data_IF_258170234440
#
_entry.id   IF_258170234440
#
_cell.length_a   1.000
_cell.length_b   1.000
_cell.length_c   1.000
_cell.angle_alpha   90.00
_cell.angle_beta   90.00
_cell.angle_gamma   90.00
#
_symmetry.space_group_name_H-M   'P 1'
#
loop_
_entity.id
_entity.type
_entity.pdbx_description
1 polymer ?
#
# COMPACT_ATOMS: atom_id res chain seq x y z
N UNK A 1 -7.33 -8.61 -7.40
CA UNK A 1 -6.19 -7.43 -7.37
C UNK A 1 -6.80 -5.88 -6.54
N UNK A 2 -6.80 -5.28 -5.67
CA UNK A 2 -7.61 -4.48 -5.05
C UNK A 2 -7.29 -2.64 -5.45
N UNK A 3 -8.22 -1.73 -5.65
CA UNK A 3 -8.57 -0.58 -6.06
C UNK A 3 -7.28 0.24 -4.37
N UNK A 4 -6.55 1.44 -5.06
CA UNK A 4 -6.37 2.48 -3.95
C UNK A 4 -7.46 2.65 -2.81
N UNK A 5 -8.48 2.86 -2.78
CA UNK A 5 -9.36 3.29 -2.09
C UNK A 5 -9.64 2.02 -1.30
N UNK A 6 -9.89 0.60 -1.98
CA UNK A 6 -10.23 -1.03 -0.74
C UNK A 6 -8.99 -1.03 0.13
N UNK A 7 -7.75 -1.15 -0.34
CA UNK A 7 -6.38 -0.48 0.70
C UNK A 7 -5.94 0.33 1.27
N UNK A 8 -6.67 1.49 1.10
CA UNK A 8 -6.14 2.51 2.41
C UNK A 8 -7.18 2.17 3.50
N UNK A 9 -9.25 1.40 2.84
CA UNK A 9 -9.94 1.03 4.17
C UNK A 9 -9.20 -0.04 4.82
N UNK A 10 -8.41 -0.61 4.14
CA UNK A 10 -7.85 -1.77 5.20
C UNK A 10 -7.16 -1.62 5.99
N UNK A 11 -5.95 -0.55 5.86
CA UNK A 11 -4.80 -0.17 6.55
C UNK A 11 -5.53 1.22 7.30
N UNK A 12 -6.94 1.59 7.32
CA UNK A 12 -7.14 2.56 7.90
C UNK A 12 -6.37 3.88 8.19
N UNK A 13 -6.21 4.15 6.81
CA UNK A 13 -5.49 5.32 6.42
C UNK A 13 -5.38 6.29 5.60
N UNK A 14 -5.04 7.72 5.60
CA UNK A 14 -5.64 8.32 4.81
C UNK A 14 -4.73 8.25 3.32
N UNK A 15 -5.63 8.75 2.48
CA UNK A 15 -4.72 9.19 1.27
C UNK A 15 -3.42 9.68 1.20
N UNK A 16 -3.15 10.61 1.90
CA UNK A 16 -2.54 11.66 2.13
C UNK A 16 -1.83 11.16 2.66
N UNK A 17 -1.76 10.58 3.49
CA UNK A 17 -0.64 9.64 5.04
C UNK A 17 -0.31 8.57 4.04
N UNK A 18 -0.76 7.89 3.34
CA UNK A 18 0.21 6.62 2.15
C UNK A 18 0.55 7.48 1.60
N UNK A 19 0.39 8.43 0.63
CA UNK A 19 1.59 9.14 -0.85
C UNK A 19 2.68 9.90 0.30
N UNK A 20 2.67 10.02 1.56
CA UNK A 20 3.80 10.57 2.08
C UNK A 20 4.92 9.07 2.27
N UNK A 21 4.13 8.46 2.58
CA UNK A 21 4.83 6.91 2.70
C UNK A 21 5.51 6.68 1.54
N UNK A 22 4.77 6.19 0.50
CA UNK A 22 5.08 6.31 -0.82
C UNK A 22 6.12 6.79 -1.26
N UNK A 23 6.39 8.13 -1.29
CA UNK A 23 7.01 9.19 -1.26
C UNK A 23 8.36 9.00 -0.43
N UNK A 24 8.52 8.21 0.58
CA UNK A 24 9.28 7.75 1.43
C UNK A 24 9.89 6.53 0.90
N UNK A 25 9.30 5.61 0.03
CA UNK A 25 9.40 4.59 -0.38
C UNK A 25 9.00 3.08 0.65
N UNK A 26 8.15 3.32 0.89
CA UNK A 26 7.60 2.69 2.46
C UNK A 26 5.72 2.27 2.34
N UNK A 27 5.71 3.02 1.10
CA UNK A 27 4.08 1.55 0.44
C UNK A 27 4.67 0.55 -0.27
N UNK A 28 3.04 -0.26 -0.53
CA UNK A 28 2.91 -1.16 -1.21
C UNK A 28 3.08 -1.17 -2.70
N UNK A 29 3.62 -1.86 -3.22
CA UNK A 29 3.82 -1.96 -4.30
C UNK A 29 2.29 -1.39 -5.32
N UNK A 30 2.72 -0.65 -5.92
CA UNK A 30 1.10 -0.12 -7.50
C UNK A 30 2.03 -0.70 -8.28
N UNK A 31 0.79 -1.38 -9.21
CA UNK A 31 0.90 -1.65 -10.23
C UNK A 31 -0.28 -0.61 -11.38
N UNK A 32 0.85 -0.15 -12.17
CA UNK A 32 -0.26 0.80 -13.25
C UNK A 32 -0.48 -0.02 -14.44
N UNK A 33 -2.09 -0.05 -14.21
CA UNK A 33 -2.78 -0.77 -15.15
C UNK A 33 -2.80 0.55 -16.54
N UNK A 34 -2.68 -0.29 -17.64
CA UNK A 34 -2.84 0.34 -19.15
C UNK A 34 -4.01 1.20 -19.29
N UNK A 35 -5.35 1.38 -18.90
CA UNK A 35 -6.10 2.32 -18.50
C UNK A 35 -5.40 3.43 -17.73
N UNK A 36 -4.72 3.71 -17.41
CA UNK A 36 -3.82 4.72 -16.26
C UNK A 36 -4.40 4.44 -14.62
N UNK A 37 -5.43 3.38 -14.27
CA UNK A 37 -5.42 3.19 -12.97
C UNK A 37 -4.66 2.55 -12.08
N UNK A 38 -4.44 2.66 -10.81
CA UNK A 38 -3.61 1.47 -10.00
C UNK A 38 -4.40 0.83 -9.08
N UNK A 39 -3.13 -0.11 -9.13
CA UNK A 39 -4.05 -1.08 -8.25
C UNK A 39 -2.93 -1.64 -7.42
N UNK A 40 -3.40 -2.47 -6.62
CA UNK A 40 -2.03 -3.30 -5.26
C UNK A 40 -2.78 -4.68 -5.74
N UNK A 41 -2.20 -5.71 -5.79
CA UNK A 41 -2.18 -7.11 -5.00
C UNK A 41 -1.75 -7.24 -4.03
N UNK A 42 -2.66 -8.12 -3.27
CA UNK A 42 -2.81 -8.91 -2.04
C UNK A 42 -1.51 -9.05 -1.92
N UNK A 43 -0.96 -9.72 -2.16
CA UNK A 43 0.10 -10.65 -2.03
C UNK A 43 1.34 -8.84 -1.90
N UNK A 44 0.89 -8.05 -2.89
CA UNK A 44 2.22 -6.96 -2.22
C UNK A 44 1.80 -5.87 -1.14
N UNK A 45 0.33 -6.21 -0.92
CA UNK A 45 -0.27 -5.50 0.48
C UNK A 45 -0.05 -6.48 1.78
N UNK A 46 -0.10 -8.01 1.62
CA UNK A 46 0.78 -8.82 2.75
C UNK A 46 2.39 -8.93 3.00
N UNK A 47 3.23 -8.67 2.30
CA UNK A 47 4.38 -8.30 2.20
C UNK A 47 4.72 -7.46 2.82
N UNK A 48 3.96 -6.16 2.60
CA UNK A 48 4.49 -4.73 3.25
C UNK A 48 3.51 -5.08 4.53
N UNK A 49 2.57 -5.43 4.70
CA UNK A 49 2.14 -5.53 6.38
C UNK A 49 3.46 -6.26 7.55
N UNK A 50 3.77 -7.02 6.75
CA UNK A 50 5.09 -8.21 7.39
C UNK A 50 5.88 -7.68 7.67
N UNK A 51 6.27 -6.62 6.36
CA UNK A 51 7.40 -5.53 6.94
C UNK A 51 7.41 -4.56 7.86
N UNK A 52 5.97 -4.23 7.77
CA UNK A 52 5.62 -2.93 8.83
C UNK A 52 5.44 -3.72 10.28
N UNK A 53 5.53 -5.03 10.40
CA UNK A 53 4.97 -5.56 11.64
C UNK A 53 6.72 -5.94 12.23
N UNK A 54 7.81 -6.20 11.48
CA UNK A 54 8.73 -6.51 12.01
C UNK A 54 9.60 -5.32 12.00
N UNK A 55 8.91 -3.56 12.18
CA UNK A 55 10.00 -2.69 12.14
C UNK A 55 9.10 -1.76 13.78
N UNK A 56 8.00 -2.74 14.44
CA UNK A 56 7.27 -2.64 15.41
C UNK A 56 7.99 -2.60 16.75
N UNK A 57 8.98 -4.39 16.51
CA UNK A 57 9.39 -5.12 17.01
C UNK A 57 10.63 -4.70 17.52
N UNK A 58 10.89 -3.46 17.93
CA UNK A 58 12.36 -3.22 18.01
C UNK A 58 12.35 -1.99 19.21
#
# INVERSE_FOLDING_TARGET
MLKLPEVLEEIEMSRAAFYRMRARGQAPRLQKLPNGQLRVSRADLDAWWARCEQRATV
#
